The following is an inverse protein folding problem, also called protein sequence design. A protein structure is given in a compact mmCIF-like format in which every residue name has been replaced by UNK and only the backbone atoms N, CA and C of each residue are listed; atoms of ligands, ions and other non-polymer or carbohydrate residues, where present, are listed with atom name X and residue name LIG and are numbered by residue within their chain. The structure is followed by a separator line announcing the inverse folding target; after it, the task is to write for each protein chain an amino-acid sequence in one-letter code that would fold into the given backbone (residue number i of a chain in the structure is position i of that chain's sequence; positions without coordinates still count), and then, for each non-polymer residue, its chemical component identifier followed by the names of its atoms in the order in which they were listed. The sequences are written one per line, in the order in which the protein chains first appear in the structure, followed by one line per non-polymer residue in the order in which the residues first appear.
data_IF_489265737805
#
_entry.id   IF_489265737805
#
_cell.length_a   1.000
_cell.length_b   1.000
_cell.length_c   1.000
_cell.angle_alpha   90.00
_cell.angle_beta   90.00
_cell.angle_gamma   90.00
#
_symmetry.space_group_name_H-M   'P 1'
#
loop_
_entity.id
_entity.type
_entity.pdbx_description
1 polymer ?
#
# COMPACT_ATOMS: atom_id res chain seq x y z
N UNK A 1 5.73 3.26 -3.48
CA UNK A 1 4.98 2.61 -3.18
C UNK A 1 4.32 1.65 -4.61
N UNK A 2 3.94 2.74 -5.52
CA UNK A 2 3.75 1.89 -6.81
C UNK A 2 5.13 1.39 -7.96
N UNK A 3 5.80 2.77 -7.75
CA UNK A 3 6.83 3.05 -8.86
C UNK A 3 8.29 2.69 -7.78
N UNK A 4 8.32 1.34 -7.34
CA UNK A 4 10.02 1.21 -6.48
C UNK A 4 10.11 -0.11 -6.79
N UNK A 5 11.48 -0.67 -6.03
CA UNK A 5 11.82 -2.18 -6.62
C UNK A 5 11.52 -3.27 -6.08
N UNK A 6 10.41 -2.96 -5.51
CA UNK A 6 9.24 -4.10 -4.36
C UNK A 6 8.58 -4.24 -5.28
N UNK A 7 8.01 -5.51 -5.69
CA UNK A 7 6.58 -5.86 -6.21
C UNK A 7 5.68 -5.99 -4.95
N UNK A 8 5.28 -4.96 -5.13
CA UNK A 8 4.38 -4.80 -3.73
C UNK A 8 2.62 -5.93 -3.89
N UNK A 9 2.48 -6.35 -5.30
CA UNK A 9 1.21 -7.38 -5.62
C UNK A 9 1.78 -8.92 -5.02
N UNK A 10 3.22 -9.19 -5.60
CA UNK A 10 3.57 -10.44 -4.71
C UNK A 10 4.04 -9.97 -3.73
N UNK A 11 4.00 -9.78 -2.48
CA UNK A 11 4.21 -9.61 -1.14
C UNK A 11 2.40 -9.04 -0.33
N UNK A 12 1.83 -8.86 -1.56
CA UNK A 12 0.61 -9.09 -0.64
C UNK A 12 -0.26 -10.61 -1.13
N UNK A 13 0.33 -11.17 -1.87
CA UNK A 13 0.05 -12.66 -2.47
C UNK A 13 0.69 -13.40 -1.43
N UNK A 14 1.95 -13.29 -1.09
CA UNK A 14 2.49 -14.14 -0.21
C UNK A 14 2.16 -13.98 1.22
N UNK A 15 1.90 -12.86 1.61
CA UNK A 15 0.98 -12.42 2.83
C UNK A 15 -0.52 -13.18 3.25
N UNK A 16 -0.87 -13.44 2.38
CA UNK A 16 -2.24 -14.18 1.84
C UNK A 16 -2.07 -15.36 1.70
N UNK A 17 -1.01 -16.40 1.47
CA UNK A 17 -0.40 -17.20 1.30
C UNK A 17 -0.15 -18.29 2.73
N UNK A 18 0.29 -17.26 3.34
CA UNK A 18 0.89 -17.89 4.81
C UNK A 18 -0.13 -17.67 5.71
N UNK A 19 -1.47 -16.92 5.21
CA UNK A 19 -2.67 -16.58 6.12
C UNK A 19 -2.71 -15.37 6.63
N UNK A 20 -1.51 -14.65 6.90
CA UNK A 20 -1.52 -13.23 7.70
C UNK A 20 -2.97 -12.46 7.52
N UNK A 21 -3.08 -12.22 8.79
CA UNK A 21 -4.46 -11.42 9.18
C UNK A 21 -4.25 -10.03 10.00
N UNK A 22 -2.99 -9.73 10.23
CA UNK A 22 -2.68 -8.53 10.86
C UNK A 22 -2.88 -7.08 9.95
N UNK A 23 -2.68 -6.24 11.09
CA UNK A 23 -2.75 -4.91 10.18
C UNK A 23 -1.65 -4.51 9.17
N UNK A 24 -1.81 -3.91 7.93
CA UNK A 24 -1.15 -2.92 6.98
C UNK A 24 -0.58 -1.51 7.29
N UNK A 25 0.32 -0.59 7.03
CA UNK A 25 0.55 0.58 6.79
C UNK A 25 1.09 1.11 6.48
N UNK A 26 0.95 2.13 4.93
CA UNK A 26 2.25 2.93 4.62
C UNK A 26 2.69 3.39 5.55
N UNK A 27 4.41 3.08 4.98
CA UNK A 27 5.63 3.71 6.12
C UNK A 27 5.54 5.00 5.38
N UNK A 28 6.87 5.07 4.70
CA UNK A 28 7.37 6.34 4.07
C UNK A 28 6.89 6.87 2.80
N UNK A 29 6.13 8.21 2.69
CA UNK A 29 5.36 8.66 1.59
C UNK A 29 5.97 9.46 0.89
N UNK A 30 6.46 10.46 -0.49
CA UNK A 30 6.57 11.71 -0.82
C UNK A 30 6.10 12.85 -0.12
N UNK A 31 6.17 13.83 -0.04
CA UNK A 31 5.68 14.89 0.32
C UNK A 31 5.38 15.61 -1.11
N UNK A 32 4.08 15.93 -1.05
CA UNK A 32 3.40 16.61 -2.32
C UNK A 32 2.95 17.57 -2.49
N UNK A 33 3.45 18.37 -3.51
CA UNK A 33 3.01 19.58 -3.72
C UNK A 33 1.49 20.20 -2.88
N UNK A 34 1.57 21.24 -2.18
CA UNK A 34 0.46 21.31 -1.12
C UNK A 34 0.92 21.30 0.18
N UNK A 35 1.95 19.99 0.29
CA UNK A 35 2.24 20.02 2.16
C UNK A 35 3.17 20.52 2.84
N UNK A 36 2.95 22.30 2.52
CA UNK A 36 4.24 22.87 3.06
C UNK A 36 4.72 22.78 4.32
N UNK A 37 3.83 22.33 5.40
CA UNK A 37 4.11 22.00 6.30
C UNK A 37 3.58 20.09 6.70
N UNK A 38 5.07 19.30 7.12
CA UNK A 38 4.78 18.13 7.64
C UNK A 38 6.29 17.60 7.34
N UNK A 39 6.07 16.36 7.98
CA UNK A 39 6.96 15.48 8.62
C UNK A 39 7.66 14.71 7.42
N UNK A 40 8.90 15.21 6.27
CA UNK A 40 9.12 14.15 5.78
C UNK A 40 8.69 12.80 5.64
N UNK A 41 8.39 11.85 4.70
CA UNK A 41 7.51 10.56 4.92
C UNK A 41 6.32 10.35 5.38
N UNK A 42 5.53 11.64 5.81
CA UNK A 42 4.73 11.43 6.76
C UNK A 42 3.83 12.22 6.86
N UNK A 43 3.32 13.05 5.21
CA UNK A 43 2.60 14.17 5.21
C UNK A 43 1.21 13.11 4.44
N UNK A 44 0.07 13.49 4.61
CA UNK A 44 -1.02 13.55 4.42
C UNK A 44 -1.10 12.74 3.25
N UNK A 45 -0.92 13.69 1.84
CA UNK A 45 -1.10 13.68 0.59
C UNK A 45 -0.87 11.87 -0.11
N UNK A 46 0.39 11.85 -0.09
CA UNK A 46 1.00 11.02 0.26
C UNK A 46 0.60 9.71 0.49
N UNK A 47 0.45 9.93 2.10
CA UNK A 47 -0.23 8.45 2.63
C UNK A 47 -1.67 8.29 2.04
N UNK A 48 -2.43 9.08 1.64
CA UNK A 48 -3.78 8.86 1.13
C UNK A 48 -3.61 8.23 0.01
N UNK A 49 -2.98 8.43 -0.93
CA UNK A 49 -2.41 7.98 -2.42
C UNK A 49 -2.07 6.23 -2.07
N UNK A 50 -0.85 6.14 -1.04
CA UNK A 50 -0.42 4.75 -0.47
C UNK A 50 -1.66 3.83 0.19
N UNK A 51 -2.47 4.26 0.40
CA UNK A 51 -3.91 3.75 1.43
C UNK A 51 -4.46 2.94 0.34
N UNK A 52 -4.93 4.23 -0.59
CA UNK A 52 -5.62 3.88 -1.74
C UNK A 52 -4.98 2.39 -2.85
N UNK A 53 -3.86 2.73 -2.97
CA UNK A 53 -2.60 2.17 -3.64
C UNK A 53 -3.02 0.25 -2.71
N UNK A 54 -2.59 0.62 -1.71
CA UNK A 54 -2.99 -0.71 -1.27
C UNK A 54 -3.89 -1.95 -1.19
N UNK A 55 -5.06 -0.72 -0.69
CA UNK A 55 -6.41 -1.34 -0.87
C UNK A 55 -6.49 -2.10 -2.17
N UNK A 56 -6.56 -1.16 -3.15
CA UNK A 56 -6.32 -1.83 -4.88
C UNK A 56 -5.96 -3.18 -5.33
N UNK A 57 -4.52 -3.29 -4.83
CA UNK A 57 -3.55 -4.27 -4.78
C UNK A 57 -4.56 -5.66 -3.48
N UNK A 58 -4.83 -5.32 -2.52
CA UNK A 58 -5.81 -6.01 -1.57
C UNK A 58 -6.89 -6.76 -2.27
N UNK A 59 -7.52 -5.60 -3.30
CA UNK A 59 -8.63 -5.99 -3.71
C UNK A 59 -8.34 -7.12 -5.03
N UNK A 60 -7.42 -6.59 -6.02
CA UNK A 60 -6.87 -7.12 -7.37
C UNK A 60 -6.25 -9.12 -7.17
N UNK A 61 -5.78 -8.79 -5.99
CA UNK A 61 -5.11 -10.11 -5.48
C UNK A 61 -5.88 -11.07 -4.75
N UNK A 62 -7.12 -10.66 -4.56
CA UNK A 62 -8.21 -11.55 -3.90
C UNK A 62 -8.47 -12.38 -4.55
N UNK A 63 -8.46 -13.60 -4.47
CA UNK A 63 -8.62 -15.10 -5.22
C UNK A 63 -10.12 -15.12 -5.08
N UNK A 64 -10.99 -14.79 -5.93
CA UNK A 64 -12.64 -15.49 -6.10
C UNK A 64 -12.53 -16.42 -6.63
N UNK A 65 -12.86 -17.42 -5.39
CA UNK A 65 -12.91 -19.10 -5.35
C UNK A 65 -14.11 -18.81 -6.44
N UNK A 66 -13.37 -18.46 -7.92
CA UNK A 66 -14.82 -19.74 -9.01
C UNK A 66 -15.29 -21.06 -7.97
N UNK A 67 -16.31 -20.68 -8.26
CA UNK A 67 -17.28 -22.30 -8.03
C UNK A 67 -17.61 -22.87 -9.41
#
# INVERSE_FOLDING_TARGET
HDNGPTDMAAAIRALREVGFTGPIRPDHVPQLIGEDKGEPGYTMLGRLFAFGYIRGLLDATNRVKKE
#
